data_IF_834760835460
#
_entry.id   IF_834760835460
#
_cell.length_a   1.000
_cell.length_b   1.000
_cell.length_c   1.000
_cell.angle_alpha   90.00
_cell.angle_beta   90.00
_cell.angle_gamma   90.00
#
_symmetry.space_group_name_H-M   'P 1'
#
loop_
_entity.id
_entity.type
_entity.pdbx_description
1 polymer ?
#
# COMPACT_ATOMS: atom_id res chain seq x y z
N UNK A 1 10.37 23.18 -4.18
CA UNK A 1 9.25 23.04 -5.63
C UNK A 1 8.04 23.33 -5.49
N UNK A 2 7.36 24.58 -6.34
CA UNK A 2 6.12 24.86 -6.76
C UNK A 2 5.19 23.54 -6.26
N UNK A 3 4.23 23.80 -5.56
CA UNK A 3 2.89 22.67 -6.03
C UNK A 3 2.61 22.46 -6.94
N UNK A 4 2.54 21.13 -7.48
CA UNK A 4 2.27 20.75 -9.02
C UNK A 4 0.43 20.70 -8.87
N UNK A 5 0.27 20.47 -7.92
CA UNK A 5 -1.56 20.68 -7.45
C UNK A 5 -1.58 22.04 -7.22
N UNK A 6 -2.55 22.58 -8.16
CA UNK A 6 -3.26 23.98 -7.83
C UNK A 6 -4.00 23.68 -7.12
N UNK A 7 -3.87 25.01 -6.30
CA UNK A 7 -4.74 24.74 -4.60
C UNK A 7 -6.34 24.55 -4.85
N UNK A 8 -6.79 24.96 -6.22
CA UNK A 8 -8.16 24.98 -6.42
C UNK A 8 -8.67 23.58 -7.45
N UNK A 9 -7.50 22.81 -7.55
CA UNK A 9 -8.38 21.53 -8.35
C UNK A 9 -9.14 21.04 -7.73
N UNK A 10 -9.95 20.72 -8.66
CA UNK A 10 -11.60 19.71 -8.12
C UNK A 10 -11.21 18.18 -8.14
N UNK A 11 -11.93 17.17 -7.17
CA UNK A 11 -11.76 15.88 -7.68
C UNK A 11 -12.06 15.38 -8.89
N UNK A 12 -12.86 16.40 -9.62
CA UNK A 12 -13.35 16.06 -10.93
C UNK A 12 -12.68 16.09 -11.76
N UNK A 13 -11.63 17.25 -12.10
CA UNK A 13 -10.22 17.80 -12.33
C UNK A 13 -9.07 16.49 -12.83
N UNK A 14 -8.82 16.81 -11.43
CA UNK A 14 -8.15 15.41 -11.24
C UNK A 14 -8.68 14.06 -11.68
N UNK A 15 -9.47 13.75 -11.72
CA UNK A 15 -9.85 12.57 -12.49
C UNK A 15 -9.99 12.32 -13.56
N UNK A 16 -10.48 13.49 -14.31
CA UNK A 16 -9.84 13.49 -15.86
C UNK A 16 -9.05 13.46 -16.11
N UNK A 17 -7.79 14.13 -15.59
CA UNK A 17 -6.32 13.67 -16.46
C UNK A 17 -5.79 12.52 -15.99
N UNK A 18 -6.58 11.46 -15.30
CA UNK A 18 -5.67 10.04 -15.39
C UNK A 18 -6.04 9.41 -16.61
N UNK A 19 -5.05 8.78 -16.88
CA UNK A 19 -5.03 8.16 -17.65
C UNK A 19 -5.66 6.40 -17.46
N UNK A 20 -6.70 5.75 -18.29
CA UNK A 20 -6.57 3.73 -18.20
C UNK A 20 -5.51 3.74 -17.57
N UNK A 21 -4.41 3.71 -18.93
CA UNK A 21 -3.08 3.07 -18.23
C UNK A 21 -2.53 3.43 -17.11
N UNK A 22 -2.34 4.56 -16.67
CA UNK A 22 -1.92 4.84 -15.45
C UNK A 22 -2.84 4.33 -14.32
N UNK A 23 -4.08 4.14 -14.52
CA UNK A 23 -4.71 3.44 -13.42
C UNK A 23 -4.33 1.80 -13.28
N UNK A 24 -4.13 1.20 -14.59
CA UNK A 24 -4.01 -0.14 -15.41
C UNK A 24 -2.49 -0.23 -14.93
N UNK A 25 -1.11 0.81 -14.59
CA UNK A 25 -0.07 0.53 -13.77
C UNK A 25 0.25 0.77 -11.84
N UNK A 26 -1.04 1.30 -11.39
CA UNK A 26 -1.53 0.86 -9.99
C UNK A 26 -2.08 -0.02 -9.49
N UNK A 27 -2.89 -1.02 -10.56
CA UNK A 27 -3.98 -1.79 -9.77
C UNK A 27 -3.43 -3.07 -10.40
N UNK A 28 -2.49 -3.37 -11.50
CA UNK A 28 -2.26 -4.67 -12.43
C UNK A 28 -0.95 -5.29 -11.62
N UNK A 29 -0.32 -4.38 -11.01
CA UNK A 29 1.13 -5.11 -10.30
C UNK A 29 0.51 -4.95 -8.87
N UNK A 30 -0.53 -4.98 -7.87
CA UNK A 30 -1.30 -5.13 -6.88
C UNK A 30 -2.06 -6.37 -6.89
N UNK A 31 -2.82 -6.52 -7.78
CA UNK A 31 -3.29 -8.22 -8.21
C UNK A 31 -2.52 -9.13 -8.21
N UNK A 32 -1.41 -8.73 -9.27
CA UNK A 32 -0.65 -9.38 -9.33
C UNK A 32 0.08 -10.16 -8.65
N UNK A 33 0.82 -9.37 -7.70
CA UNK A 33 1.75 -9.74 -6.51
C UNK A 33 0.59 -10.25 -5.64
N UNK A 34 -0.20 -9.86 -5.13
CA UNK A 34 -0.96 -10.88 -4.34
C UNK A 34 -1.30 -11.97 -4.57
N UNK A 35 -1.88 -12.13 -6.09
CA UNK A 35 -2.40 -13.14 -6.32
C UNK A 35 -1.13 -14.29 -6.46
N UNK A 36 0.07 -13.84 -6.97
CA UNK A 36 0.92 -14.39 -7.02
C UNK A 36 1.29 -15.45 -5.63
N UNK A 37 1.55 -13.81 -5.00
CA UNK A 37 2.21 -14.52 -3.40
C UNK A 37 0.98 -15.61 -2.41
N UNK A 38 -0.03 -15.33 -2.88
CA UNK A 38 -1.19 -16.18 -2.33
C UNK A 38 -1.30 -17.47 -3.18
N UNK A 39 -1.09 -17.87 -4.50
CA UNK A 39 -0.66 -19.03 -4.95
C UNK A 39 0.53 -19.54 -4.28
N UNK A 40 1.93 -18.67 -4.15
CA UNK A 40 2.89 -19.44 -3.14
C UNK A 40 2.10 -19.79 -2.05
N UNK A 41 1.60 -19.29 -1.00
CA UNK A 41 0.85 -19.91 0.10
C UNK A 41 0.57 -21.09 -0.27
N UNK A 42 -0.54 -21.43 -1.08
CA UNK A 42 -1.29 -22.58 -0.98
C UNK A 42 -0.90 -23.83 -1.55
N UNK A 43 0.35 -23.12 -2.53
CA UNK A 43 1.42 -24.42 -2.44
C UNK A 43 2.52 -24.75 -1.17
N UNK A 44 2.55 -23.77 -0.60
CA UNK A 44 2.66 -24.56 0.68
C UNK A 44 1.75 -25.19 1.69
N UNK A 45 0.71 -24.60 2.05
CA UNK A 45 -0.41 -24.71 2.70
C UNK A 45 -1.98 -24.95 1.87
N UNK A 46 -2.67 -25.62 1.18
CA UNK A 46 -3.67 -24.60 0.74
C UNK A 46 -4.89 -24.95 1.70
N UNK A 47 -4.73 -25.81 2.41
CA UNK A 47 -5.72 -25.59 3.87
C UNK A 47 -6.31 -24.30 4.57
N UNK A 48 -4.77 -24.05 4.93
CA UNK A 48 -4.86 -22.55 5.44
C UNK A 48 -4.86 -21.30 4.61
N UNK A 49 -3.89 -21.32 3.35
CA UNK A 49 -4.09 -20.47 2.46
C UNK A 49 -4.87 -19.68 2.22
N UNK A 50 -6.13 -20.41 1.96
CA UNK A 50 -7.56 -20.18 1.34
C UNK A 50 -7.77 -19.46 2.63
N UNK A 51 -7.90 -18.91 2.74
CA UNK A 51 -8.81 -18.15 4.34
C UNK A 51 -8.77 -16.55 3.83
N UNK A 52 -9.53 -16.17 4.94
CA UNK A 52 -9.36 -14.37 4.55
C UNK A 52 -8.26 -13.93 5.30
N UNK A 53 -7.66 -14.32 6.22
CA UNK A 53 -6.67 -14.23 7.02
C UNK A 53 -5.21 -13.47 6.16
N UNK A 54 -5.11 -14.71 5.63
CA UNK A 54 -3.59 -14.62 4.52
C UNK A 54 -3.96 -13.41 3.57
N UNK A 55 -5.41 -13.66 2.66
CA UNK A 55 -5.86 -12.77 1.68
C UNK A 55 -5.46 -11.15 2.17
N UNK A 56 -5.77 -10.76 3.32
CA UNK A 56 -6.39 -9.65 3.85
C UNK A 56 -4.67 -9.13 4.13
N UNK A 57 -3.77 -9.71 5.14
CA UNK A 57 -2.26 -9.81 5.20
C UNK A 57 -1.06 -9.53 4.15
N UNK A 58 -1.90 -10.14 2.74
CA UNK A 58 -0.92 -10.23 1.70
C UNK A 58 -1.18 -9.40 0.59
N UNK A 59 -2.60 -8.63 0.49
CA UNK A 59 -3.09 -7.56 0.33
C UNK A 59 -3.06 -6.42 0.87
N UNK A 60 -3.16 -5.84 2.29
CA UNK A 60 -2.09 -4.94 2.91
C UNK A 60 -0.50 -5.27 2.46
N UNK A 61 0.00 -5.93 2.68
CA UNK A 61 1.71 -6.03 2.90
C UNK A 61 1.77 -5.74 1.09
N UNK A 62 1.26 -5.58 0.12
CA UNK A 62 1.48 -5.19 -0.90
C UNK A 62 1.43 -4.08 -1.22
N UNK A 63 -0.23 -3.73 -1.09
CA UNK A 63 -0.44 -2.16 -1.16
C UNK A 63 0.42 -1.19 -0.22
N UNK A 64 1.60 -1.60 1.29
CA UNK A 64 2.16 -0.68 2.23
C UNK A 64 3.36 -0.84 1.08
N UNK A 65 3.59 -2.27 0.60
CA UNK A 65 4.94 -2.31 0.13
C UNK A 65 5.20 -1.40 -1.56
N UNK A 66 3.99 -1.46 -2.33
CA UNK A 66 4.10 -1.10 -3.65
C UNK A 66 3.51 -0.06 -3.86
N UNK A 67 2.41 0.64 -3.51
CA UNK A 67 1.99 2.26 -3.10
C UNK A 67 1.94 3.24 -2.55
N UNK A 68 2.10 2.73 -1.14
CA UNK A 68 2.91 3.69 -0.34
C UNK A 68 4.27 3.85 -0.57
N UNK A 69 5.08 2.84 -0.66
CA UNK A 69 6.48 3.21 -1.14
C UNK A 69 6.94 3.97 -2.36
N UNK A 70 5.66 3.97 -3.41
CA UNK A 70 5.25 4.40 -4.63
C UNK A 70 4.86 6.00 -4.40
N UNK A 71 4.30 6.18 -3.49
CA UNK A 71 3.95 7.62 -2.53
C UNK A 71 5.30 8.32 -2.06
N UNK A 72 6.12 7.75 -1.55
CA UNK A 72 7.16 8.03 -0.40
C UNK A 72 8.29 8.59 -1.39
N UNK A 73 8.97 7.57 -2.27
CA UNK A 73 10.19 7.73 -3.36
C UNK A 73 9.58 7.18 -4.62
N UNK A 74 8.66 7.39 -5.09
CA UNK A 74 8.10 7.16 -6.46
C UNK A 74 7.31 8.53 -7.21
N UNK A 75 6.98 9.47 -6.45
CA UNK A 75 5.92 10.26 -6.62
C UNK A 75 5.89 11.07 -7.79
N UNK A 76 7.05 11.12 -8.43
CA UNK A 76 7.33 12.33 -9.49
C UNK A 76 7.38 11.26 -10.95
N UNK A 77 6.97 10.37 -10.60
CA UNK A 77 6.88 9.05 -11.91
C UNK A 77 5.78 9.25 -12.99
N UNK A 78 6.93 9.27 -14.01
CA UNK A 78 5.71 9.74 -15.57
C UNK A 78 4.61 8.37 -15.60
N UNK A 79 4.75 7.22 -15.11
CA UNK A 79 3.99 5.99 -14.93
C UNK A 79 2.58 6.53 -14.26
N UNK A 80 2.44 7.01 -13.25
CA UNK A 80 1.43 6.95 -12.32
C UNK A 80 1.46 8.48 -11.32
N UNK A 81 2.02 9.15 -12.02
CA UNK A 81 2.31 10.37 -11.26
C UNK A 81 0.94 11.21 -11.31
N UNK A 82 0.15 11.27 -12.53
CA UNK A 82 -1.10 11.93 -12.30
C UNK A 82 -2.19 10.92 -11.33
N UNK A 83 -2.27 9.80 -11.10
CA UNK A 83 -2.95 8.90 -10.45
C UNK A 83 -2.58 9.34 -8.80
N UNK A 84 -1.72 9.56 -8.61
CA UNK A 84 -1.27 10.14 -7.52
C UNK A 84 -1.29 11.55 -7.17
N UNK A 85 -1.70 12.23 -7.67
CA UNK A 85 -2.08 13.32 -7.78
C UNK A 85 -3.19 13.02 -7.57
N UNK A 86 -4.58 12.77 -8.16
CA UNK A 86 -5.64 12.09 -7.89
C UNK A 86 -5.83 11.54 -6.23
N UNK A 87 -5.34 11.42 -5.95
CA UNK A 87 -5.31 10.92 -4.36
C UNK A 87 -5.17 12.04 -3.49
N UNK A 88 -4.11 12.93 -3.61
CA UNK A 88 -3.74 14.08 -3.05
C UNK A 88 -4.86 15.21 -3.43
N UNK A 89 -5.56 15.20 -4.25
CA UNK A 89 -6.81 16.14 -4.32
C UNK A 89 -8.30 15.15 -3.42
N UNK A 90 -7.98 14.00 -2.76
CA UNK A 90 -8.84 13.81 -2.37
C UNK A 90 -8.34 13.79 -1.02
N UNK A 91 -7.24 13.96 -0.43
CA UNK A 91 -6.30 13.84 0.85
C UNK A 91 -5.16 15.17 0.38
N UNK A 92 -5.83 16.33 1.21
CA UNK A 92 -4.51 16.78 1.03
C UNK A 92 -3.31 16.97 1.68
N UNK A 93 -3.46 15.99 2.49
CA UNK A 93 -1.89 15.68 3.29
C UNK A 93 -1.05 15.14 2.23
N UNK A 94 -1.21 14.23 1.32
CA UNK A 94 -0.94 13.69 0.21
C UNK A 94 -0.32 14.84 -0.86
N UNK A 95 -0.59 15.75 -0.60
CA UNK A 95 -0.39 17.41 -1.27
C UNK A 95 1.06 16.96 -2.10
N UNK A 96 1.75 17.87 -2.67
CA UNK A 96 3.06 17.87 -2.97
C UNK A 96 3.69 19.95 -2.56
N UNK A 97 4.50 19.75 -1.56
CA UNK A 97 5.42 18.48 -1.01
C UNK A 97 4.23 17.85 -0.20
N UNK A 98 4.47 16.24 0.26
CA UNK A 98 3.54 15.65 1.51
C UNK A 98 3.75 16.43 2.63
N UNK A 99 2.92 16.57 3.58
CA UNK A 99 3.11 16.91 4.86
C UNK A 99 3.99 15.56 5.34
N UNK A 100 4.94 16.27 6.11
CA UNK A 100 6.11 15.95 6.99
C UNK A 100 5.55 14.64 7.70
N UNK A 101 4.60 14.71 8.45
CA UNK A 101 3.66 13.22 9.67
C UNK A 101 3.79 12.59 8.48
N UNK A 102 2.50 12.37 7.61
CA UNK A 102 2.14 11.74 6.18
C UNK A 102 3.62 11.19 5.63
N UNK A 103 4.42 11.45 5.01
CA UNK A 103 5.65 11.64 4.47
C UNK A 103 6.35 9.86 5.13
N UNK A 104 6.35 10.57 7.26
CA UNK A 104 7.36 9.70 7.26
C UNK A 104 6.47 8.69 8.00
N UNK A 105 5.28 8.83 8.44
CA UNK A 105 4.28 7.59 8.72
C UNK A 105 4.18 6.40 7.18
N UNK A 106 3.98 7.07 6.08
CA UNK A 106 4.16 6.10 4.76
C UNK A 106 5.28 5.85 4.54
N UNK A 107 6.39 6.03 5.05
CA UNK A 107 7.92 5.55 5.04
C UNK A 107 7.84 4.46 5.35
N UNK A 108 7.56 4.43 6.81
CA UNK A 108 7.25 3.29 8.15
C UNK A 108 6.14 2.33 7.52
N UNK A 109 5.50 2.59 7.18
CA UNK A 109 4.44 1.26 6.61
C UNK A 109 4.52 0.47 5.35
N UNK A 110 5.86 1.57 4.39
CA UNK A 110 6.02 0.98 3.15
C UNK A 110 7.17 0.35 3.27
N UNK A 111 7.87 0.62 4.59
CA UNK A 111 9.68 -0.58 4.81
C UNK A 111 9.56 -1.32 5.87
N UNK A 112 8.65 -1.12 6.69
CA UNK A 112 7.92 -1.69 7.87
C UNK A 112 6.71 -2.47 7.72
N UNK A 113 5.97 -2.35 7.94
CA UNK A 113 4.22 -2.68 8.37
C UNK A 113 4.21 -3.88 6.92
N UNK A 114 4.35 -3.03 5.55
CA UNK A 114 4.31 -3.81 4.40
C UNK A 114 5.15 -5.36 4.45
N UNK A 115 6.54 -5.25 4.33
CA UNK A 115 6.76 -6.15 4.91
C UNK A 115 6.76 -7.27 6.12
N UNK A 116 6.06 -6.54 6.76
CA UNK A 116 6.04 -7.61 8.27
C UNK A 116 4.46 -8.21 8.14
N UNK A 117 3.71 -7.98 7.22
CA UNK A 117 2.40 -8.25 6.69
C UNK A 117 2.50 -9.77 6.11
N UNK A 118 3.23 -9.36 5.03
CA UNK A 118 3.66 -10.51 4.30
C UNK A 118 4.22 -11.37 4.65
N UNK A 119 5.35 -11.15 5.66
CA UNK A 119 5.72 -12.12 6.82
C UNK A 119 4.70 -12.88 7.58
N UNK A 120 3.79 -12.19 8.22
CA UNK A 120 2.33 -12.56 9.10
C UNK A 120 1.99 -13.57 8.33
N UNK A 121 1.07 -13.08 6.94
CA UNK A 121 0.93 -14.44 6.11
C UNK A 121 1.23 -15.36 6.12
N UNK A 122 2.98 -15.74 5.66
CA UNK A 122 3.85 -16.86 5.61
C UNK A 122 3.97 -17.58 7.04
N UNK A 123 3.92 -16.84 8.13
CA UNK A 123 4.40 -17.88 9.70
C UNK A 123 3.00 -18.23 9.79
N UNK A 124 1.78 -17.71 9.45
CA UNK A 124 -0.01 -18.20 9.71
C UNK A 124 0.02 -19.54 8.80
N UNK A 125 0.60 -19.43 7.54
CA UNK A 125 0.24 -20.68 6.62
C UNK A 125 1.54 -21.77 7.18
N UNK A 126 2.68 -21.51 7.34
CA UNK A 126 4.06 -22.53 7.70
C UNK A 126 3.50 -22.70 9.52
N UNK A 127 2.51 -21.99 10.38
CA UNK A 127 2.59 -22.79 11.62
C UNK A 127 3.30 -22.11 12.34
N UNK A 128 4.38 -21.01 12.30
CA UNK A 128 5.22 -20.39 13.16
C UNK A 128 5.10 -20.09 14.24
N UNK A 129 5.56 -20.18 15.27
CA UNK A 129 5.68 -19.91 16.48
C UNK A 129 5.77 -18.08 16.56
N UNK A 130 6.42 -17.42 15.87
CA UNK A 130 6.76 -15.99 15.93
C UNK A 130 5.34 -15.18 15.17
N UNK A 131 4.35 -16.12 14.49
CA UNK A 131 2.97 -15.47 13.99
C UNK A 131 1.85 -14.49 15.08
N UNK A 132 1.71 -14.48 16.19
CA UNK A 132 0.97 -14.13 17.22
C UNK A 132 1.90 -12.70 17.60
N UNK A 133 2.69 -12.87 17.97
CA UNK A 133 3.92 -11.16 18.19
C UNK A 133 3.87 -10.74 16.90
N UNK A 134 3.79 -10.98 15.66
CA UNK A 134 4.39 -10.13 14.36
C UNK A 134 2.43 -9.62 14.08
N UNK A 135 1.77 -10.42 14.71
CA UNK A 135 0.32 -9.93 13.92
C UNK A 135 0.09 -8.83 15.07
N UNK A 136 0.47 -8.85 16.13
CA UNK A 136 0.21 -8.08 17.10
C UNK A 136 1.05 -6.72 17.03
N UNK A 137 2.33 -7.09 16.06
CA UNK A 137 3.15 -5.77 15.98
C UNK A 137 2.57 -5.01 15.00
N UNK A 138 1.77 -5.67 14.26
CA UNK A 138 1.35 -5.01 12.46
C UNK A 138 0.44 -4.33 13.00
N UNK A 139 -0.25 -4.75 13.81
CA UNK A 139 -2.10 -4.30 14.20
C UNK A 139 -1.95 -3.18 14.84
N UNK A 140 -0.80 -2.88 15.72
CA UNK A 140 -0.32 -1.55 16.29
C UNK A 140 0.35 -0.79 15.84
N UNK A 141 0.58 -1.43 15.06
CA UNK A 141 1.66 -0.25 14.04
C UNK A 141 0.20 0.33 12.96
N UNK A 142 0.05 -0.17 12.72
CA UNK A 142 -1.58 0.15 11.43
C UNK A 142 -2.55 0.98 12.17
N UNK A 143 -2.77 0.74 13.61
CA UNK A 143 -3.85 1.43 14.55
C UNK A 143 -3.15 3.26 14.90
N UNK A 144 -1.86 2.99 14.90
CA UNK A 144 -1.03 3.78 15.59
C UNK A 144 -0.84 4.88 14.32
N UNK A 145 -0.86 4.34 13.23
CA UNK A 145 -0.62 5.56 12.28
C UNK A 145 -1.98 5.64 11.81
N UNK A 146 -2.94 5.12 11.26
CA UNK A 146 -4.31 5.42 11.48
C UNK A 146 -4.84 6.72 12.10
N UNK A 147 -4.26 6.96 13.49
CA UNK A 147 -4.86 7.97 14.27
C UNK A 147 -4.39 8.94 13.91
N UNK A 148 -3.28 9.47 13.21
CA UNK A 148 -2.69 10.73 13.13
C UNK A 148 -3.33 11.60 11.68
#
# INVERSE_FOLDING_TARGET
MPSVVPPDQTLAEAFNKVSGTEFAYMLVPVVALTSAFLLFLVGLNPKRAVCWTPFWLVLSGVIHSFLELSFTFFRDNQYFGNTMDLYSAADYRYGFPMEEGTAAMETITALLDGPMCLLAAYAFVTQKPYYHPLVMSVRDVHIYICMQ
#
